data_IF_956374843631
#
_entry.id   IF_956374843631
#
_cell.length_a   1.000
_cell.length_b   1.000
_cell.length_c   1.000
_cell.angle_alpha   90.00
_cell.angle_beta   90.00
_cell.angle_gamma   90.00
#
_symmetry.space_group_name_H-M   'P 1'
#
loop_
_entity.id
_entity.type
_entity.pdbx_description
1 polymer ?
#
# COMPACT_ATOMS: atom_id res chain seq x y z
N UNK A 1 -29.19 -4.55 -4.95
CA UNK A 1 -28.20 -5.13 -4.08
C UNK A 1 -27.16 -4.14 -3.44
N UNK A 2 -26.94 -4.38 -2.71
CA UNK A 2 -25.68 -3.36 -1.60
C UNK A 2 -24.44 -3.58 -1.86
N UNK A 3 -23.78 -2.62 -2.33
CA UNK A 3 -22.27 -2.44 -2.43
C UNK A 3 -21.62 -3.13 -1.00
N UNK A 4 -20.25 -3.46 -1.30
CA UNK A 4 -19.87 -3.98 -0.30
C UNK A 4 -18.39 -2.91 -0.26
N UNK A 5 -18.12 -2.40 0.79
CA UNK A 5 -16.74 -1.24 0.74
C UNK A 5 -15.82 -2.41 1.70
N UNK A 6 -14.73 -1.80 1.27
CA UNK A 6 -13.39 -2.62 2.37
C UNK A 6 -12.38 -1.38 2.64
N UNK A 7 -11.31 -1.24 3.39
CA UNK A 7 -10.22 -0.68 3.21
C UNK A 7 -8.74 -1.63 3.22
N UNK A 8 -7.94 -1.31 2.98
CA UNK A 8 -6.88 -2.22 3.06
C UNK A 8 -5.80 -1.22 3.44
N UNK A 9 -5.01 -1.68 4.24
CA UNK A 9 -3.52 -0.58 4.08
C UNK A 9 -2.42 -1.63 3.91
N UNK A 10 -1.78 -1.08 3.33
CA UNK A 10 -0.21 -1.51 2.76
C UNK A 10 0.88 -0.79 2.79
N UNK A 11 1.80 -1.90 3.53
CA UNK A 11 3.02 -0.75 3.94
C UNK A 11 4.26 -1.56 3.33
N UNK A 12 5.26 -0.73 3.55
CA UNK A 12 6.92 -1.00 2.72
C UNK A 12 6.49 -2.46 3.13
N UNK A 13 6.70 -2.62 4.31
CA UNK A 13 6.70 -3.89 4.93
C UNK A 13 6.17 -5.25 4.38
N UNK A 14 5.05 -4.94 3.82
CA UNK A 14 4.37 -6.16 2.84
C UNK A 14 5.11 -6.23 1.42
N UNK A 15 6.28 -5.47 0.84
CA UNK A 15 6.82 -5.75 -0.26
C UNK A 15 7.29 -6.91 0.06
N UNK A 16 8.25 -7.72 -1.45
CA UNK A 16 8.87 -9.05 -1.52
C UNK A 16 9.95 -8.70 -0.75
N UNK A 17 10.64 -7.24 -0.91
CA UNK A 17 11.84 -7.34 -0.53
C UNK A 17 12.00 -6.33 0.37
N UNK A 18 11.26 -6.13 1.44
CA UNK A 18 11.19 -4.62 2.69
C UNK A 18 12.93 -4.29 2.99
N UNK A 19 13.13 -2.95 2.55
CA UNK A 19 14.22 -2.53 3.14
C UNK A 19 14.48 -3.19 4.63
N UNK A 20 15.66 -3.22 5.03
CA UNK A 20 16.24 -3.82 6.22
C UNK A 20 17.67 -3.26 6.36
N UNK A 21 18.55 -2.88 7.68
CA UNK A 21 19.45 -2.06 7.88
C UNK A 21 19.54 -0.98 7.94
N UNK A 22 20.79 -0.41 8.66
CA UNK A 22 20.88 0.83 9.05
C UNK A 22 21.20 2.09 8.08
N UNK A 23 21.27 1.33 6.35
CA UNK A 23 21.30 2.33 5.32
C UNK A 23 20.20 2.51 4.04
N UNK A 24 19.01 1.58 4.75
CA UNK A 24 17.51 2.42 4.16
C UNK A 24 17.36 3.16 4.51
N UNK A 25 16.88 4.01 3.20
CA UNK A 25 16.59 5.83 3.16
C UNK A 25 15.21 5.45 2.33
N UNK A 26 14.74 7.15 2.67
CA UNK A 26 13.68 7.51 1.93
C UNK A 26 13.59 6.74 0.79
N UNK A 27 14.28 6.94 -0.23
CA UNK A 27 13.54 6.14 -1.48
C UNK A 27 13.63 4.48 -1.42
N UNK A 28 14.60 3.81 -0.69
CA UNK A 28 14.05 2.54 -0.34
C UNK A 28 12.76 2.19 0.27
N UNK A 29 12.54 2.65 1.19
CA UNK A 29 11.06 3.14 1.66
C UNK A 29 9.75 2.66 0.49
N UNK A 30 10.36 4.10 0.07
CA UNK A 30 8.92 4.35 -0.93
C UNK A 30 8.97 3.45 -1.94
N UNK A 31 10.04 3.12 -2.14
CA UNK A 31 9.93 2.02 -3.86
C UNK A 31 9.79 0.60 -3.33
N UNK A 32 9.63 0.15 -2.09
CA UNK A 32 9.13 -0.89 -1.57
C UNK A 32 7.71 -0.59 -0.94
N UNK A 33 7.21 0.40 -0.60
CA UNK A 33 5.46 0.63 -0.15
C UNK A 33 4.70 0.46 -1.80
N UNK A 34 5.82 1.32 -2.93
CA UNK A 34 5.02 1.33 -4.14
C UNK A 34 5.01 -0.10 -4.46
N UNK A 35 6.07 -0.81 -4.80
CA UNK A 35 6.01 -2.31 -5.49
C UNK A 35 4.95 -2.89 -4.48
N UNK A 36 4.65 -3.06 -3.02
CA UNK A 36 3.78 -3.80 -2.21
C UNK A 36 2.34 -2.99 -2.54
N UNK A 37 2.01 -1.59 -2.88
CA UNK A 37 0.77 -1.12 -3.33
C UNK A 37 0.19 -1.47 -4.25
N UNK A 38 1.58 -1.79 -6.08
CA UNK A 38 1.26 -2.32 -7.36
C UNK A 38 0.07 -3.99 -6.89
N UNK A 39 1.46 -4.68 -6.23
CA UNK A 39 0.76 -6.19 -6.27
C UNK A 39 -0.70 -6.30 -5.36
N UNK A 40 -0.62 -5.62 -4.52
CA UNK A 40 -2.30 -5.48 -3.74
C UNK A 40 -3.18 -4.88 -4.77
N UNK A 41 -2.81 -4.28 -5.08
CA UNK A 41 -3.48 -3.19 -6.42
C UNK A 41 -4.69 -4.66 -7.40
N UNK A 42 -3.38 -5.46 -7.82
CA UNK A 42 -3.86 -6.41 -9.03
C UNK A 42 -4.46 -7.44 -7.81
N UNK A 43 -3.99 -7.78 -7.14
CA UNK A 43 -4.78 -9.09 -6.38
C UNK A 43 -6.05 -8.44 -6.02
N UNK A 44 -6.62 -7.02 -5.35
CA UNK A 44 -7.79 -7.11 -5.47
C UNK A 44 -8.77 -6.82 -6.34
N UNK A 45 -7.54 -6.52 -7.83
CA UNK A 45 -8.66 -6.55 -8.94
C UNK A 45 -8.89 -7.87 -9.37
N UNK A 46 -8.49 -9.07 -8.97
CA UNK A 46 -8.38 -10.23 -9.40
C UNK A 46 -9.72 -10.80 -8.67
N UNK A 47 -10.02 -10.33 -7.18
CA UNK A 47 -11.03 -10.59 -6.07
C UNK A 47 -12.10 -9.54 -6.49
N UNK A 48 -12.04 -8.87 -7.49
CA UNK A 48 -13.29 -8.48 -7.96
C UNK A 48 -13.53 -6.99 -7.55
N UNK A 49 -12.40 -6.61 -6.89
CA UNK A 49 -12.81 -5.04 -6.03
C UNK A 49 -12.42 -4.00 -7.48
N UNK A 50 -13.47 -2.76 -7.16
CA UNK A 50 -12.92 -1.42 -7.86
C UNK A 50 -12.54 -0.67 -6.71
N UNK A 51 -11.19 -0.23 -7.17
CA UNK A 51 -10.60 0.75 -6.19
C UNK A 51 -11.09 2.16 -6.50
N UNK A 52 -11.54 2.41 -5.41
CA UNK A 52 -12.19 3.96 -5.01
C UNK A 52 -11.04 5.26 -5.60
N UNK A 53 -10.35 4.90 -3.70
CA UNK A 53 -9.28 5.86 -3.82
C UNK A 53 -8.28 4.94 -2.88
N UNK A 54 -6.92 5.71 -3.26
CA UNK A 54 -5.83 5.50 -2.59
C UNK A 54 -5.35 6.40 -1.99
N UNK A 55 -5.04 6.65 -0.22
CA UNK A 55 -4.54 7.45 0.49
C UNK A 55 -3.23 7.39 0.75
N UNK A 56 -2.43 8.21 0.73
CA UNK A 56 -1.46 8.12 1.22
C UNK A 56 -1.01 8.62 2.44
N UNK A 57 -0.82 7.46 3.65
CA UNK A 57 0.19 8.35 4.80
C UNK A 57 0.96 9.21 5.24
N UNK A 58 0.51 9.98 6.17
CA UNK A 58 1.23 11.33 6.59
C UNK A 58 1.58 10.34 7.65
N UNK A 59 2.71 11.47 8.04
CA UNK A 59 4.04 11.11 8.49
C UNK A 59 5.05 12.06 8.60
N UNK A 60 6.28 11.96 9.26
CA UNK A 60 7.27 13.00 9.86
C UNK A 60 8.40 12.09 9.15
N UNK A 61 8.48 10.55 9.65
CA UNK A 61 9.61 9.82 9.58
C UNK A 61 9.51 9.03 8.02
N UNK A 62 10.61 8.23 7.31
CA UNK A 62 9.90 7.75 6.04
C UNK A 62 9.36 6.67 5.95
N UNK A 63 9.71 5.79 7.29
CA UNK A 63 8.66 4.72 7.69
C UNK A 63 7.02 4.75 7.64
N UNK A 64 6.74 5.96 8.14
CA UNK A 64 5.38 6.40 8.56
C UNK A 64 5.02 6.61 7.23
N UNK A 65 5.34 7.60 5.90
CA UNK A 65 4.82 7.72 5.04
C UNK A 65 5.10 6.72 3.71
N UNK A 66 6.18 5.46 3.85
CA UNK A 66 6.06 4.87 3.07
C UNK A 66 4.59 3.86 3.03
N UNK A 67 3.52 3.90 3.30
CA UNK A 67 2.34 3.50 3.27
C UNK A 67 0.93 4.05 2.68
N UNK A 68 -0.08 3.13 2.80
CA UNK A 68 -0.98 3.74 1.77
C UNK A 68 -2.77 2.74 2.28
N UNK A 69 -3.40 3.80 2.48
CA UNK A 69 -4.89 2.98 2.22
C UNK A 69 -5.57 2.75 0.92
N UNK A 70 -6.00 1.94 0.97
CA UNK A 70 -6.49 1.52 -0.54
C UNK A 70 -8.31 1.49 -0.01
N UNK A 71 -9.31 2.40 -0.58
CA UNK A 71 -10.70 2.25 -0.76
C UNK A 71 -11.13 1.66 -1.56
N UNK A 72 -11.99 0.51 -1.61
CA UNK A 72 -12.34 -0.18 -2.50
C UNK A 72 -13.84 -0.80 -2.37
N UNK A 73 -14.59 -1.01 -3.28
CA UNK A 73 -15.93 -1.83 -3.20
C UNK A 73 -16.24 -2.83 -3.97
N UNK A 74 -17.09 -3.44 -4.41
CA UNK A 74 -17.62 -4.67 -4.78
C UNK A 74 -19.09 -4.97 -4.69
#
# INVERSE_FOLDING_TARGET
>A
MSKQFASFHVTWRDAKRAPVGLFANERDYGRAATAALQDRLNQLADEGWIIQEIIPMAGIHPRQTAAFTIVAFR
#
